data_IF_233193584120
#
_entry.id   IF_233193584120
#
_cell.length_a   1.000
_cell.length_b   1.000
_cell.length_c   1.000
_cell.angle_alpha   90.00
_cell.angle_beta   90.00
_cell.angle_gamma   90.00
#
_symmetry.space_group_name_H-M   'P 1'
#
loop_
_entity.id
_entity.type
_entity.pdbx_description
1 polymer ?
#
# COMPACT_ATOMS: atom_id res chain seq x y z
N UNK A 1 -15.13 28.83 -43.73
CA UNK A 1 -14.65 27.78 -43.47
C UNK A 1 -14.74 28.31 -41.55
N UNK A 2 -14.76 27.77 -41.23
CA UNK A 2 -15.37 27.51 -39.48
C UNK A 2 -16.02 26.78 -39.03
N UNK A 3 -14.96 25.46 -39.01
CA UNK A 3 -15.65 24.22 -38.31
C UNK A 3 -14.68 23.12 -37.99
N UNK A 4 -13.36 23.06 -38.18
CA UNK A 4 -12.00 22.57 -37.61
C UNK A 4 -11.79 22.81 -36.43
N UNK A 5 -11.91 23.92 -35.69
CA UNK A 5 -11.35 24.15 -34.70
C UNK A 5 -12.14 23.94 -33.16
N UNK A 6 -13.58 23.63 -33.46
CA UNK A 6 -14.26 23.10 -32.42
C UNK A 6 -14.36 21.33 -31.82
N UNK A 7 -13.89 20.62 -32.75
CA UNK A 7 -13.90 18.81 -32.72
C UNK A 7 -12.68 18.75 -31.67
N UNK A 8 -11.63 19.55 -31.86
CA UNK A 8 -10.46 18.79 -31.14
C UNK A 8 -10.37 19.14 -29.88
N UNK A 9 -11.27 20.19 -29.06
CA UNK A 9 -11.41 20.70 -28.05
C UNK A 9 -12.50 19.88 -26.85
N UNK A 10 -13.19 19.09 -27.81
CA UNK A 10 -14.31 17.56 -26.65
C UNK A 10 -13.48 16.64 -26.75
N UNK A 11 -12.53 16.22 -27.65
CA UNK A 11 -12.21 14.97 -27.79
C UNK A 11 -11.12 14.21 -27.00
N UNK A 12 -10.17 14.93 -26.09
CA UNK A 12 -9.93 15.09 -25.21
C UNK A 12 -10.48 15.08 -23.61
N UNK A 13 -11.25 15.83 -23.19
CA UNK A 13 -12.30 15.88 -21.95
C UNK A 13 -12.80 15.06 -21.94
N UNK A 14 -14.18 14.22 -22.83
CA UNK A 14 -14.82 13.07 -22.81
C UNK A 14 -14.08 11.41 -22.35
N UNK A 15 -12.80 11.63 -23.04
CA UNK A 15 -11.76 10.37 -22.32
C UNK A 15 -11.22 10.06 -20.62
N UNK A 16 -11.40 11.57 -20.35
CA UNK A 16 -11.07 11.68 -18.78
C UNK A 16 -12.21 10.92 -17.89
N UNK A 17 -13.32 11.64 -18.22
CA UNK A 17 -14.70 11.68 -17.82
C UNK A 17 -15.04 9.94 -18.07
N UNK A 18 -15.30 9.72 -19.04
CA UNK A 18 -15.66 8.44 -19.51
C UNK A 18 -14.83 7.01 -18.79
N UNK A 19 -13.51 7.63 -18.68
CA UNK A 19 -12.34 6.58 -17.59
C UNK A 19 -13.08 6.46 -16.37
N UNK A 20 -12.87 8.37 -15.74
CA UNK A 20 -13.34 8.42 -14.11
C UNK A 20 -14.69 7.49 -13.74
N UNK A 21 -16.10 7.47 -14.47
CA UNK A 21 -16.44 6.33 -14.73
C UNK A 21 -16.50 4.93 -14.45
N UNK A 22 -15.96 4.44 -15.63
CA UNK A 22 -15.26 3.28 -15.91
C UNK A 22 -14.94 2.89 -14.31
N UNK A 23 -13.69 3.55 -13.82
CA UNK A 23 -13.06 3.29 -12.89
C UNK A 23 -14.49 3.37 -11.89
N UNK A 24 -15.08 4.56 -11.31
CA UNK A 24 -15.89 3.92 -10.01
C UNK A 24 -17.29 3.10 -10.32
N UNK A 25 -17.37 2.66 -11.49
CA UNK A 25 -18.42 1.78 -11.71
C UNK A 25 -17.41 0.27 -11.15
N UNK A 26 -16.05 0.11 -11.23
CA UNK A 26 -15.02 -0.89 -10.57
C UNK A 26 -14.90 -0.65 -9.36
N UNK A 27 -15.36 -0.21 -8.44
CA UNK A 27 -15.24 0.40 -7.13
C UNK A 27 -13.45 1.24 -6.85
N UNK A 28 -12.64 1.76 -8.08
CA UNK A 28 -11.35 2.53 -8.14
C UNK A 28 -12.61 4.00 -7.63
N UNK A 29 -11.17 4.64 -7.66
CA UNK A 29 -11.05 6.36 -7.54
C UNK A 29 -11.39 6.76 -8.93
N UNK A 30 -12.17 7.78 -8.59
CA UNK A 30 -13.19 8.79 -10.50
C UNK A 30 -11.66 9.22 -10.86
N UNK A 31 -10.79 9.95 -9.80
CA UNK A 31 -9.80 10.80 -10.01
C UNK A 31 -8.76 10.82 -10.33
N UNK A 32 -8.21 9.15 -9.86
CA UNK A 32 -6.79 8.26 -10.41
C UNK A 32 -7.39 7.11 -10.53
N UNK A 33 -8.18 6.67 -10.59
CA UNK A 33 -8.45 5.22 -11.22
C UNK A 33 -8.02 4.00 -9.88
N UNK A 34 -7.59 4.93 -8.94
CA UNK A 34 -6.77 3.96 -7.59
C UNK A 34 -7.62 3.74 -6.27
N UNK A 35 -7.32 2.29 -6.03
CA UNK A 35 -8.33 2.06 -4.59
C UNK A 35 -7.19 1.27 -3.61
N UNK A 36 -6.90 2.15 -2.61
CA UNK A 36 -6.10 1.48 -1.27
C UNK A 36 -6.27 0.64 -0.28
N UNK A 37 -5.59 -0.51 -0.17
CA UNK A 37 -4.92 -1.14 1.33
C UNK A 37 -4.30 -0.21 2.26
N UNK A 38 -4.92 -0.32 3.54
CA UNK A 38 -4.14 0.42 4.68
C UNK A 38 -3.89 -0.52 5.50
N UNK A 39 -2.27 -0.92 5.49
CA UNK A 39 -1.94 -1.58 7.04
C UNK A 39 -2.16 -0.98 8.13
N UNK A 40 -3.23 -0.96 8.74
CA UNK A 40 -3.21 -0.06 9.76
C UNK A 40 -2.49 -0.75 11.50
N UNK A 41 -1.89 0.02 12.14
CA UNK A 41 -1.65 -0.77 13.29
C UNK A 41 -1.93 -0.52 14.82
N UNK A 42 -2.65 1.12 14.63
CA UNK A 42 -3.59 1.46 15.52
C UNK A 42 -4.28 2.98 15.48
N UNK A 43 -4.54 3.49 16.20
CA UNK A 43 -5.78 4.99 16.54
C UNK A 43 -4.60 5.90 17.49
N UNK A 44 -4.57 6.87 16.82
CA UNK A 44 -3.87 7.99 17.51
C UNK A 44 -4.97 9.00 17.39
N UNK A 45 -4.77 10.35 18.53
CA UNK A 45 -5.53 11.44 18.55
C UNK A 45 -4.86 12.59 17.00
N UNK A 46 -5.27 12.97 16.57
CA UNK A 46 -4.76 13.89 15.06
C UNK A 46 -4.16 14.76 15.61
N UNK A 47 -2.72 15.26 15.58
CA UNK A 47 -1.76 16.43 15.80
C UNK A 47 -2.20 17.55 14.73
N UNK A 48 -2.41 18.46 15.53
CA UNK A 48 -2.84 19.69 14.32
C UNK A 48 -1.03 20.22 13.31
N UNK A 49 -0.72 19.52 13.14
CA UNK A 49 0.66 19.62 11.73
C UNK A 49 0.84 18.66 11.27
N UNK A 50 -0.05 17.05 11.06
CA UNK A 50 0.56 16.07 10.52
C UNK A 50 0.23 16.11 8.57
N UNK A 51 -0.11 16.88 8.31
CA UNK A 51 -0.23 17.22 6.82
C UNK A 51 1.06 17.96 6.68
N UNK A 52 1.39 18.65 7.36
CA UNK A 52 2.46 20.13 7.17
C UNK A 52 4.12 18.87 6.88
N UNK A 53 4.11 18.17 8.45
CA UNK A 53 5.02 17.31 8.42
C UNK A 53 5.45 16.27 6.95
N UNK A 54 4.20 15.94 6.39
CA UNK A 54 4.36 14.84 5.37
C UNK A 54 4.87 15.64 4.51
N UNK A 55 4.55 17.17 3.88
CA UNK A 55 4.51 18.07 2.79
C UNK A 55 6.30 18.29 2.79
N UNK A 56 6.38 18.57 4.15
CA UNK A 56 7.92 18.64 4.68
C UNK A 56 9.41 17.31 4.55
N UNK A 57 8.57 16.13 5.17
CA UNK A 57 9.26 15.04 4.66
C UNK A 57 9.31 14.66 2.79
N UNK A 58 8.38 15.23 2.06
CA UNK A 58 8.14 14.62 0.87
C UNK A 58 9.11 15.69 0.28
N UNK A 59 9.65 17.00 0.47
CA UNK A 59 10.40 17.47 -0.01
C UNK A 59 11.74 17.55 0.68
N UNK A 60 12.32 16.91 1.77
CA UNK A 60 13.65 17.06 2.23
C UNK A 60 14.11 15.55 2.27
N UNK A 61 13.58 14.45 2.62
CA UNK A 61 14.22 13.26 3.14
C UNK A 61 13.66 12.42 2.36
N UNK A 62 12.67 12.53 1.85
CA UNK A 62 11.87 11.40 1.02
C UNK A 62 12.86 10.81 0.17
N UNK A 63 13.21 11.36 -0.92
CA UNK A 63 14.66 10.56 -1.52
C UNK A 63 15.72 9.70 -1.22
N UNK A 64 15.75 9.94 -0.08
CA UNK A 64 16.83 9.38 0.73
C UNK A 64 16.73 7.60 0.93
N UNK A 65 15.35 8.35 2.09
CA UNK A 65 14.82 7.20 2.45
C UNK A 65 14.08 6.29 1.66
N UNK A 66 13.38 6.44 0.08
CA UNK A 66 13.24 5.99 -0.57
C UNK A 66 14.51 5.22 -1.67
N UNK A 67 15.71 5.65 -1.74
CA UNK A 67 16.92 4.92 -2.06
C UNK A 67 16.98 3.35 -1.11
N UNK A 68 16.97 3.84 0.34
CA UNK A 68 17.07 2.88 1.62
C UNK A 68 16.14 1.67 1.41
N UNK A 69 14.85 2.19 1.30
CA UNK A 69 13.36 1.32 1.19
C UNK A 69 13.86 0.19 -0.46
N UNK A 70 14.28 1.34 -1.51
CA UNK A 70 14.48 -0.17 -2.55
C UNK A 70 15.66 -0.80 -2.61
N UNK A 71 16.31 -0.54 -1.94
CA UNK A 71 17.67 -1.34 -1.64
C UNK A 71 16.93 -3.14 -1.08
N UNK A 72 16.49 -2.57 0.79
CA UNK A 72 16.32 -3.12 1.29
C UNK A 72 14.81 -4.48 0.56
N UNK A 73 14.26 -3.86 -0.10
CA UNK A 73 13.27 -4.54 -0.96
C UNK A 73 14.16 -5.65 -1.86
N UNK A 74 15.26 -5.37 -2.52
CA UNK A 74 15.81 -5.95 -3.30
C UNK A 74 16.48 -7.03 -2.42
N UNK A 75 17.08 -6.23 -1.26
CA UNK A 75 17.91 -7.62 -0.24
C UNK A 75 17.34 -8.48 0.38
N UNK A 76 16.23 -8.24 1.11
CA UNK A 76 15.13 -8.94 1.78
C UNK A 76 14.17 -9.61 0.96
N UNK A 77 13.90 -9.10 -0.18
CA UNK A 77 12.72 -10.13 -0.83
C UNK A 77 13.00 -10.08 -2.57
N UNK A 78 14.33 -10.18 -2.72
CA UNK A 78 14.68 -9.89 -4.14
C UNK A 78 13.57 -9.38 -4.90
N UNK A 79 12.71 -8.19 -4.50
CA UNK A 79 11.62 -7.31 -5.62
C UNK A 79 11.94 -5.76 -5.81
N UNK A 80 12.06 -5.70 -7.07
CA UNK A 80 11.94 -4.42 -7.60
C UNK A 80 10.85 -3.74 -8.56
N UNK A 81 10.71 -2.32 -8.76
CA UNK A 81 9.75 -1.59 -9.33
C UNK A 81 9.85 -2.28 -10.45
N UNK A 82 9.15 -2.35 -11.04
CA UNK A 82 8.58 -2.99 -12.45
C UNK A 82 7.90 -5.15 -12.02
N UNK A 83 8.31 -5.11 -11.13
CA UNK A 83 8.05 -6.85 -10.64
C UNK A 83 6.43 -7.03 -10.40
N UNK A 84 5.72 -7.60 -10.35
CA UNK A 84 4.58 -7.83 -10.16
C UNK A 84 3.22 -6.65 -10.62
N UNK A 85 3.68 -6.35 -11.36
CA UNK A 85 2.75 -4.48 -11.73
C UNK A 85 3.12 -3.43 -10.83
N UNK A 86 4.09 -3.94 -9.86
CA UNK A 86 4.46 -2.68 -9.33
C UNK A 86 5.39 -1.48 -9.87
N UNK A 87 4.60 0.15 -9.72
CA UNK A 87 5.04 0.74 -11.07
C UNK A 87 6.08 1.78 -9.31
N UNK A 88 5.49 1.75 -8.36
CA UNK A 88 6.05 2.55 -7.60
C UNK A 88 6.85 1.77 -5.90
N UNK A 89 8.12 1.97 -5.58
CA UNK A 89 7.86 1.67 -3.94
C UNK A 89 8.69 2.70 -3.71
N UNK A 90 8.19 3.80 -2.57
CA UNK A 90 8.31 5.03 -2.03
C UNK A 90 7.90 5.04 -0.62
N UNK A 91 8.32 5.89 0.26
CA UNK A 91 8.01 6.70 1.75
C UNK A 91 7.07 7.97 1.44
N UNK A 92 7.19 8.62 0.42
CA UNK A 92 6.01 9.61 0.40
C UNK A 92 4.78 8.95 0.47
N UNK A 93 4.31 10.01 2.02
CA UNK A 93 3.08 10.17 2.15
C UNK A 93 2.32 10.94 1.20
N UNK A 94 0.86 10.04 0.98
CA UNK A 94 0.30 10.57 -0.23
C UNK A 94 -0.55 11.72 -0.55
N UNK A 95 -1.50 12.08 -1.21
CA UNK A 95 -2.01 13.30 -0.93
C UNK A 95 -3.29 12.32 0.08
N UNK A 96 -3.92 13.15 0.82
CA UNK A 96 -5.07 12.67 1.64
C UNK A 96 -4.43 11.64 3.22
N UNK A 97 -2.86 11.64 2.87
CA UNK A 97 -2.15 11.53 4.49
C UNK A 97 -1.18 12.13 4.68
N UNK A 98 -1.00 12.54 6.67
CA UNK A 98 -0.16 13.20 6.78
C UNK A 98 0.89 12.03 7.55
N UNK A 99 1.91 12.53 8.45
CA UNK A 99 2.59 11.84 9.10
C UNK A 99 2.90 12.55 10.50
N UNK A 100 3.02 11.82 11.15
CA UNK A 100 3.88 12.26 12.80
C UNK A 100 5.30 12.27 12.62
N UNK A 101 5.60 12.93 14.19
CA UNK A 101 6.89 13.33 14.25
C UNK A 101 7.90 12.24 13.73
N UNK A 102 7.83 11.15 14.12
CA UNK A 102 8.44 9.99 14.02
C UNK A 102 8.18 9.11 12.62
N UNK A 103 7.61 8.93 11.76
CA UNK A 103 7.21 9.17 10.34
C UNK A 103 6.40 8.09 10.28
N UNK A 104 5.32 7.89 10.59
CA UNK A 104 4.08 7.19 10.62
C UNK A 104 2.95 7.87 9.66
N UNK A 105 2.77 7.35 8.65
CA UNK A 105 1.69 7.99 7.97
C UNK A 105 0.48 8.10 9.14
N UNK A 106 -0.81 8.64 8.91
CA UNK A 106 -1.71 9.61 9.23
C UNK A 106 -2.81 9.07 8.76
N UNK A 107 -4.30 9.04 8.57
CA UNK A 107 -5.24 9.33 7.83
C UNK A 107 -6.12 10.66 8.26
N UNK A 108 -7.17 10.89 7.56
CA UNK A 108 -8.30 11.59 8.78
C UNK A 108 -9.57 11.27 9.46
N UNK A 109 -9.29 9.83 9.66
CA UNK A 109 -9.61 9.07 10.41
C UNK A 109 -8.80 8.74 11.70
N UNK A 110 -7.91 9.49 11.54
CA UNK A 110 -6.76 8.91 13.34
C UNK A 110 -6.03 7.79 13.29
N UNK A 111 -6.33 6.87 12.07
CA UNK A 111 -5.68 5.85 11.80
C UNK A 111 -4.25 5.96 11.65
N UNK A 112 -3.35 5.19 12.49
CA UNK A 112 -1.78 5.18 12.06
C UNK A 112 -1.38 3.81 11.41
N UNK A 113 -0.55 4.30 10.15
CA UNK A 113 -0.62 2.96 9.07
C UNK A 113 0.81 2.89 9.03
N UNK A 114 1.21 2.04 8.76
CA UNK A 114 2.44 1.32 8.33
C UNK A 114 3.29 1.27 7.17
N UNK A 115 1.86 0.77 6.47
CA UNK A 115 2.34 0.70 4.95
C UNK A 115 0.94 0.79 3.83
N UNK A 116 1.22 0.79 2.91
CA UNK A 116 0.21 1.04 2.01
C UNK A 116 -0.22 0.37 0.52
N UNK A 117 -0.63 -0.39 0.41
CA UNK A 117 -0.53 -0.66 -1.51
C UNK A 117 -2.26 -0.09 -2.43
N UNK A 118 -1.42 1.04 -2.95
CA UNK A 118 -2.69 1.29 -4.18
C UNK A 118 -2.33 0.42 -5.38
N UNK A 119 -3.74 -0.15 -6.13
CA UNK A 119 -3.93 -0.61 -7.27
C UNK A 119 -4.70 0.43 -8.04
N UNK A 120 -4.30 0.24 -9.14
CA UNK A 120 -4.93 1.12 -10.19
C UNK A 120 -5.80 0.11 -11.55
N UNK A 121 -6.60 0.80 -11.96
CA UNK A 121 -7.45 -0.07 -13.13
C UNK A 121 -6.60 -0.35 -14.10
N UNK A 122 -5.48 0.15 -14.56
CA UNK A 122 -4.38 -0.05 -15.46
C UNK A 122 -3.99 -1.80 -15.25
N UNK A 123 -4.28 -2.39 -14.07
CA UNK A 123 -3.13 -3.78 -13.65
C UNK A 123 -2.00 -3.34 -12.92
N UNK A 124 -1.57 -1.64 -12.40
CA UNK A 124 -0.59 -1.16 -11.94
C UNK A 124 -0.73 -1.53 -10.13
N UNK A 125 0.13 -1.44 -9.18
CA UNK A 125 -0.02 -1.02 -8.21
C UNK A 125 1.41 -0.46 -7.36
N UNK A 126 1.02 1.07 -6.43
CA UNK A 126 1.86 1.20 -5.81
C UNK A 126 1.89 0.57 -4.31
N UNK A 127 3.41 0.92 -4.08
CA UNK A 127 3.73 0.37 -2.75
C UNK A 127 4.01 1.50 -1.73
N UNK A 128 3.60 1.79 -0.55
CA UNK A 128 4.19 2.75 0.23
C UNK A 128 4.66 2.45 1.90
N UNK A 129 5.88 2.60 2.38
CA UNK A 129 5.53 2.48 3.32
C UNK A 129 5.86 3.41 4.01
N UNK A 130 5.58 3.46 5.35
CA UNK A 130 6.10 4.89 6.70
C UNK A 130 7.17 4.94 6.68
N UNK A 131 8.17 5.74 6.37
CA UNK A 131 9.49 6.04 6.99
C UNK A 131 9.89 5.41 8.46
N UNK A 132 9.37 6.00 9.32
CA UNK A 132 9.58 4.74 10.25
C UNK A 132 9.98 3.60 10.13
N UNK A 133 9.50 2.87 9.18
CA UNK A 133 9.24 1.62 9.06
C UNK A 133 10.58 0.95 7.94
N UNK A 134 10.39 1.93 6.92
CA UNK A 134 11.58 1.71 5.78
C UNK A 134 12.78 1.41 6.50
N UNK A 135 13.58 2.47 7.05
CA UNK A 135 15.03 2.57 7.22
C UNK A 135 15.49 2.26 8.84
N UNK A 136 14.02 1.89 9.49
CA UNK A 136 14.79 1.25 11.00
C UNK A 136 14.30 -0.21 11.16
N UNK A 137 14.15 -1.05 12.12
CA UNK A 137 14.23 -2.41 12.22
C UNK A 137 13.75 -3.47 11.42
N UNK A 138 14.79 -4.36 11.29
CA UNK A 138 14.77 -5.09 10.10
C UNK A 138 12.94 -6.68 10.20
N UNK A 139 12.70 -6.35 11.60
CA UNK A 139 11.70 -7.53 12.00
C UNK A 139 10.14 -6.50 11.56
N UNK A 140 10.37 -5.19 11.90
CA UNK A 140 9.04 -4.32 11.54
C UNK A 140 9.38 -4.42 9.65
N UNK A 141 10.27 -3.93 9.22
CA UNK A 141 10.54 -3.74 8.03
C UNK A 141 9.79 -5.07 7.20
N UNK A 142 10.22 -6.34 7.20
CA UNK A 142 10.07 -7.27 6.75
C UNK A 142 8.53 -7.81 7.01
N UNK A 143 8.14 -7.23 7.87
CA UNK A 143 6.46 -7.78 8.52
C UNK A 143 5.67 -7.07 7.53
N UNK A 144 6.20 -5.76 7.23
CA UNK A 144 5.30 -4.75 6.92
C UNK A 144 5.26 -4.71 5.37
N UNK A 145 6.72 -4.84 4.85
CA UNK A 145 6.72 -4.61 3.36
C UNK A 145 6.50 -5.79 2.69
N UNK A 146 6.61 -7.11 3.41
CA UNK A 146 6.06 -8.33 2.67
C UNK A 146 4.93 -8.40 2.98
N UNK A 147 4.03 -7.89 3.89
CA UNK A 147 2.55 -7.44 3.86
C UNK A 147 2.49 -6.88 2.60
N UNK A 148 2.90 -5.33 1.70
CA UNK A 148 2.21 -4.53 1.02
C UNK A 148 2.67 -5.49 -0.26
N UNK A 149 3.90 -5.89 -0.10
CA UNK A 149 3.95 -7.30 -1.61
C UNK A 149 2.92 -7.86 -2.22
N UNK A 150 2.37 -9.29 -0.28
CA UNK A 150 1.43 -9.74 -0.86
C UNK A 150 0.30 -9.60 -1.71
N UNK A 151 -0.26 -7.93 -1.18
CA UNK A 151 -1.08 -6.89 -2.10
C UNK A 151 -0.79 -7.36 -3.48
N UNK A 152 0.32 -6.86 -4.01
CA UNK A 152 0.96 -6.69 -5.10
C UNK A 152 1.04 -7.41 -5.88
N UNK A 153 1.17 -8.94 -5.27
CA UNK A 153 1.60 -10.37 -5.71
C UNK A 153 0.08 -11.06 -5.93
N UNK A 154 -0.80 -10.43 -5.23
CA UNK A 154 -2.42 -10.97 -5.63
C UNK A 154 -3.20 -9.75 -6.06
N UNK A 155 -3.00 -8.94 -6.29
CA UNK A 155 -3.53 -7.78 -7.82
C UNK A 155 -3.05 -8.47 -8.77
N UNK A 156 -1.75 -8.30 -8.82
CA UNK A 156 -1.06 -8.63 -10.19
C UNK A 156 -1.77 -10.39 -10.77
N UNK A 157 -1.90 -11.34 -9.34
CA UNK A 157 -2.34 -12.32 -9.94
C UNK A 157 -3.77 -12.75 -10.28
N UNK A 158 -4.61 -12.37 -9.64
CA UNK A 158 -5.75 -12.43 -9.63
C UNK A 158 -6.79 -11.18 -10.54
N UNK A 159 -6.20 -9.92 -10.68
CA UNK A 159 -6.75 -9.22 -11.96
C UNK A 159 -8.45 -8.79 -10.84
N UNK A 160 -9.67 -8.79 -11.94
CA UNK A 160 -10.51 -8.70 -11.28
C UNK A 160 -11.10 -9.52 -10.56
N UNK A 161 -10.77 -10.79 -10.11
CA UNK A 161 -10.43 -11.82 -9.81
C UNK A 161 -10.44 -11.57 -8.13
N UNK A 162 -9.51 -10.55 -8.16
CA UNK A 162 -9.42 -10.31 -6.70
C UNK A 162 -9.71 -9.98 -5.52
N UNK A 163 -9.70 -10.78 -4.02
CA UNK A 163 -10.76 -10.34 -3.14
C UNK A 163 -9.94 -9.95 -2.04
N UNK A 164 -10.29 -8.50 -1.33
CA UNK A 164 -9.34 -7.72 -0.76
C UNK A 164 -9.35 -8.40 0.62
N UNK A 165 -10.58 -9.20 1.23
CA UNK A 165 -10.39 -9.92 2.70
C UNK A 165 -9.31 -10.60 2.65
N UNK A 166 -9.64 -11.54 1.54
CA UNK A 166 -8.29 -12.81 1.31
C UNK A 166 -6.91 -12.28 1.43
N UNK A 167 -6.75 -11.30 0.53
CA UNK A 167 -5.29 -10.52 0.55
C UNK A 167 -4.60 -10.01 1.82
N UNK A 168 -5.72 -9.35 3.01
CA UNK A 168 -5.46 -9.16 3.63
C UNK A 168 -5.14 -10.42 4.96
N UNK A 169 -6.11 -11.25 4.45
CA UNK A 169 -5.99 -12.09 5.54
C UNK A 169 -4.84 -13.23 5.42
N UNK A 170 -4.48 -13.33 4.44
CA UNK A 170 -2.70 -13.73 4.09
C UNK A 170 -1.73 -12.95 4.77
N UNK A 171 -1.74 -11.61 4.45
CA UNK A 171 -0.86 -10.76 4.39
C UNK A 171 -1.01 -10.35 5.73
N UNK A 172 -1.83 -10.23 6.99
CA UNK A 172 -2.01 -10.45 8.11
C UNK A 172 -0.55 -11.30 8.59
N UNK A 173 -1.63 -12.67 7.96
CA UNK A 173 -0.42 -14.13 8.79
C UNK A 173 0.65 -14.08 8.33
N UNK A 174 1.17 -13.32 7.37
CA UNK A 174 2.65 -12.96 7.48
C UNK A 174 3.31 -12.17 7.92
N UNK A 175 2.94 -11.27 8.09
CA UNK A 175 3.28 -10.06 9.46
C UNK A 175 3.27 -10.80 10.54
N UNK A 176 2.57 -11.26 11.80
CA UNK A 176 2.24 -12.16 12.30
C UNK A 176 3.72 -13.11 12.52
N UNK A 177 3.53 -14.13 11.36
CA UNK A 177 4.39 -14.77 11.46
C UNK A 177 6.14 -14.55 11.19
N UNK A 178 5.95 -13.33 10.91
CA UNK A 178 7.53 -12.51 10.84
C UNK A 178 7.68 -12.03 12.65
N UNK A 179 6.65 -11.40 13.07
CA UNK A 179 7.35 -10.97 14.26
C UNK A 179 7.14 -12.10 15.09
N UNK A 180 7.10 -13.39 14.92
CA UNK A 180 6.73 -14.47 15.72
C UNK A 180 8.53 -14.89 15.58
N UNK A 181 8.65 -15.46 13.93
CA UNK A 181 9.87 -15.37 13.41
C UNK A 181 11.17 -14.57 14.49
N UNK A 182 11.15 -13.37 14.71
CA UNK A 182 11.57 -12.39 15.12
C UNK A 182 12.08 -12.17 16.75
N UNK A 183 10.79 -12.81 17.50
CA UNK A 183 10.40 -13.13 18.45
C UNK A 183 10.30 -12.23 19.49
N UNK A 184 9.44 -11.19 18.66
CA UNK A 184 8.63 -9.81 18.90
C UNK A 184 7.07 -10.34 19.16
N UNK A 185 6.45 -11.08 20.46
CA UNK A 185 5.46 -11.48 20.83
C UNK A 185 4.48 -10.17 20.32
N UNK A 186 4.68 -9.39 21.42
CA UNK A 186 4.36 -8.58 21.58
C UNK A 186 3.62 -7.55 20.48
N UNK A 187 4.71 -7.65 19.28
CA UNK A 187 3.63 -7.03 18.13
C UNK A 187 3.23 -7.68 17.08
N UNK A 188 3.70 -9.36 17.73
CA UNK A 188 2.78 -10.19 16.51
C UNK A 188 1.51 -10.27 16.97
N UNK A 189 1.23 -10.25 18.49
CA UNK A 189 -0.43 -10.20 19.34
C UNK A 189 -1.12 -8.91 18.81
N UNK A 190 -0.34 -7.74 18.90
CA UNK A 190 -1.09 -6.40 18.77
C UNK A 190 -1.49 -7.16 16.93
N UNK A 191 -0.77 -7.27 16.27
CA UNK A 191 -1.03 -7.52 15.13
C UNK A 191 -2.57 -8.68 14.53
N UNK A 192 -2.16 -9.48 15.24
CA UNK A 192 -3.35 -10.74 15.30
C UNK A 192 -4.40 -9.88 15.74
N UNK A 193 -4.87 -9.62 16.81
CA UNK A 193 -5.87 -8.63 17.44
C UNK A 193 -6.71 -7.60 16.72
N UNK A 194 -5.99 -7.10 15.78
CA UNK A 194 -5.91 -5.92 14.98
C UNK A 194 -6.54 -6.38 13.47
N UNK A 195 -6.12 -7.64 13.26
CA UNK A 195 -6.75 -8.63 12.09
C UNK A 195 -7.78 -9.38 11.89
N UNK A 196 -7.91 -9.90 13.72
CA UNK A 196 -9.05 -10.63 14.27
C UNK A 196 -10.16 -8.62 13.80
N UNK A 197 -9.73 -7.90 14.51
CA UNK A 197 -11.08 -6.71 14.76
C UNK A 197 -11.59 -6.18 13.53
N UNK A 198 -10.28 -6.25 12.40
CA UNK A 198 -10.65 -5.83 11.04
C UNK A 198 -11.33 -7.29 10.49
N UNK A 199 -11.64 -8.23 10.81
CA UNK A 199 -12.14 -9.46 10.13
C UNK A 199 -11.50 -9.99 9.38
N UNK A 200 -9.84 -9.69 9.15
CA UNK A 200 -9.09 -10.33 8.53
C UNK A 200 -8.62 -11.55 8.62
N UNK A 201 -8.85 -12.22 9.83
CA UNK A 201 -8.68 -13.51 10.42
C UNK A 201 -9.50 -14.95 9.61
N UNK A 202 -9.89 -15.24 8.32
CA UNK A 202 -10.69 -15.95 8.04
C UNK A 202 -10.25 -17.23 6.82
N UNK A 203 -10.70 -17.86 7.24
CA UNK A 203 -10.60 -19.41 5.58
C UNK A 203 -9.85 -18.87 4.81
N UNK A 204 -8.95 -19.05 3.90
CA UNK A 204 -8.41 -18.59 2.79
C UNK A 204 -8.48 -19.90 1.88
N UNK A 205 -8.91 -19.34 0.65
CA UNK A 205 -8.69 -20.46 -0.30
C UNK A 205 -7.34 -20.86 -0.84
N UNK A 206 -6.58 -22.11 -1.03
CA UNK A 206 -5.31 -22.15 -1.17
C UNK A 206 -4.84 -21.47 -2.38
N UNK A 207 -5.78 -21.24 -3.51
CA UNK A 207 -5.02 -20.23 -4.89
C UNK A 207 -4.59 -18.90 -4.29
N UNK A 208 -4.71 -18.82 -3.09
CA UNK A 208 -4.53 -17.12 -2.18
C UNK A 208 -3.17 -17.38 -1.63
N UNK A 209 -3.14 -18.44 -1.43
CA UNK A 209 -1.44 -18.75 -0.91
C UNK A 209 -0.36 -18.25 -1.41
N UNK A 210 0.81 -18.13 -1.15
CA UNK A 210 1.92 -17.25 -1.40
C UNK A 210 2.69 -18.67 -2.26
N UNK A 211 3.14 -18.73 -3.43
CA UNK A 211 4.36 -20.07 -3.41
C UNK A 211 5.41 -19.42 -3.03
N UNK A 212 6.07 -20.71 -2.28
CA UNK A 212 7.01 -20.67 -1.58
C UNK A 212 8.34 -20.21 -2.52
N UNK A 213 8.53 -19.98 -3.41
CA UNK A 213 9.57 -19.82 -3.70
C UNK A 213 10.09 -17.81 -3.40
N UNK A 214 8.54 -17.33 -3.10
CA UNK A 214 8.93 -15.98 -2.66
C UNK A 214 9.20 -15.84 -1.37
N UNK A 215 9.80 -15.12 -0.64
CA UNK A 215 10.38 -14.58 0.64
C UNK A 215 9.69 -14.00 1.38
N UNK A 216 7.92 -13.45 1.30
CA UNK A 216 7.11 -13.70 1.80
C UNK A 216 5.90 -14.21 1.73
N UNK A 217 6.42 -15.26 2.36
CA UNK A 217 5.37 -16.67 2.35
C UNK A 217 5.55 -17.22 4.00
N UNK A 218 4.24 -17.12 4.41
CA UNK A 218 4.45 -17.37 5.81
C UNK A 218 3.85 -18.99 6.34
#
# INVERSE_FOLDING_TARGET
FVGGALSAAFSGISGGLIRGFTDMAKGYSFWDGSETSYFVIGQAEQQANYKDLAKKYNKGYAEMNDAELKTRMIEEFNVHEGDMGIDRITTKAGNGLGMSSDGVYMNNQGDQIAGLTKRYTTGKTSIRISPKYAVNDIIDFKAIAGHELIHAYHYNTFGTAYDASFSESVAYRYSVSTYVRGNSWGSAFSMYRTAMRLNYWIDVPKKYMIPKIFKYTW
#
